data_IF_941323544881
#
_entry.id   IF_941323544881
#
_cell.length_a   1.000
_cell.length_b   1.000
_cell.length_c   1.000
_cell.angle_alpha   90.00
_cell.angle_beta   90.00
_cell.angle_gamma   90.00
#
_symmetry.space_group_name_H-M   'P 1'
#
loop_
_entity.id
_entity.type
_entity.pdbx_description
1 polymer ?
#
# COMPACT_ATOMS: atom_id res chain seq x y z
N UNK A 1 -1.98 -3.25 -8.04
CA UNK A 1 -0.54 -3.01 -7.95
C UNK A 1 -0.45 -3.42 -9.35
N UNK A 2 0.42 -4.66 -9.48
CA UNK A 2 0.59 -5.85 -10.24
C UNK A 2 0.41 -5.61 -11.70
N UNK A 3 -1.16 -5.15 -11.81
CA UNK A 3 -2.05 -4.79 -13.16
C UNK A 3 -1.52 -3.76 -13.15
N UNK A 4 -1.54 -2.89 -12.66
CA UNK A 4 -0.81 -1.18 -12.65
C UNK A 4 0.32 -1.16 -13.52
N UNK A 5 1.03 -2.69 -13.30
CA UNK A 5 2.71 -2.74 -13.78
C UNK A 5 3.44 -2.00 -12.81
N UNK A 6 3.18 -2.01 -11.23
CA UNK A 6 3.85 -1.72 -10.67
C UNK A 6 4.43 -3.13 -9.02
N UNK A 7 5.60 -2.79 -8.97
CA UNK A 7 5.96 -3.81 -7.84
C UNK A 7 6.01 -3.13 -6.47
N UNK A 8 4.65 -4.23 -5.85
CA UNK A 8 4.82 -4.15 -4.59
C UNK A 8 5.66 -3.75 -3.72
N UNK A 9 6.06 -2.99 -3.07
CA UNK A 9 6.96 -3.42 -1.67
C UNK A 9 6.37 -2.54 -0.33
N UNK A 10 6.90 -3.47 0.71
CA UNK A 10 6.89 -2.96 1.99
C UNK A 10 7.77 -3.39 3.00
N UNK A 11 7.07 -3.04 4.43
CA UNK A 11 8.37 -3.51 5.03
C UNK A 11 8.60 -4.71 5.40
N UNK A 12 7.24 -5.64 5.80
CA UNK A 12 7.33 -6.94 5.37
C UNK A 12 8.05 -8.14 4.78
N UNK A 13 8.63 -7.17 4.28
CA UNK A 13 9.54 -8.13 3.14
C UNK A 13 10.73 -8.55 3.07
N UNK A 14 11.35 -7.36 3.87
CA UNK A 14 12.80 -6.94 4.49
C UNK A 14 13.25 -7.62 5.57
N UNK A 15 13.91 -8.82 5.26
CA UNK A 15 14.85 -9.42 6.07
C UNK A 15 15.37 -8.72 7.69
N UNK A 16 15.65 -9.48 8.57
CA UNK A 16 16.21 -8.71 10.04
C UNK A 16 17.41 -8.56 9.50
N UNK A 17 18.32 -7.40 10.65
CA UNK A 17 19.25 -7.29 10.64
C UNK A 17 19.65 -5.49 11.07
N UNK A 18 18.50 -4.54 10.67
CA UNK A 18 19.07 -2.88 10.68
C UNK A 18 17.55 -2.38 11.64
N UNK A 19 17.87 -1.80 12.34
CA UNK A 19 17.01 -1.08 13.06
C UNK A 19 15.42 -0.42 11.95
N UNK A 20 13.87 -1.12 12.73
CA UNK A 20 13.02 -0.51 11.59
C UNK A 20 13.12 0.44 10.91
N UNK A 21 13.13 1.45 11.50
CA UNK A 21 13.01 3.02 11.33
C UNK A 21 13.88 3.04 9.80
N UNK A 22 14.70 2.84 9.44
CA UNK A 22 16.09 2.50 8.52
C UNK A 22 15.54 1.91 7.32
N UNK A 23 14.82 0.75 7.49
CA UNK A 23 14.39 -0.44 7.04
C UNK A 23 13.40 0.20 5.99
N UNK A 24 12.46 1.18 6.81
CA UNK A 24 11.28 2.15 6.49
C UNK A 24 11.63 2.92 5.31
N UNK A 25 12.95 3.96 5.74
CA UNK A 25 13.25 4.76 5.05
C UNK A 25 14.13 4.84 3.82
N UNK A 26 14.73 3.43 3.86
CA UNK A 26 15.44 2.81 2.70
C UNK A 26 14.47 2.43 1.59
N UNK A 27 13.07 1.59 2.21
CA UNK A 27 12.03 1.71 1.27
C UNK A 27 10.93 2.86 0.65
N UNK A 28 10.94 3.87 1.57
CA UNK A 28 10.86 5.39 0.63
C UNK A 28 11.31 5.64 -0.53
N UNK A 29 12.59 5.44 -0.07
CA UNK A 29 13.88 5.99 -1.35
C UNK A 29 13.73 5.46 -2.16
N UNK A 30 13.18 4.26 -1.93
CA UNK A 30 13.67 2.99 -3.12
C UNK A 30 12.43 2.94 -3.98
N UNK A 31 11.64 3.51 -3.49
CA UNK A 31 10.47 3.66 -4.79
C UNK A 31 9.72 5.05 -5.03
N UNK A 32 9.28 4.78 -6.34
CA UNK A 32 8.55 5.63 -7.35
C UNK A 32 7.97 6.09 -6.77
N UNK A 33 6.90 5.20 -6.29
CA UNK A 33 5.41 5.89 -5.08
C UNK A 33 5.55 5.21 -3.82
N UNK A 34 4.70 6.16 -3.06
CA UNK A 34 4.10 5.45 -1.60
C UNK A 34 2.67 5.72 -1.52
N UNK A 35 1.91 4.92 -0.89
CA UNK A 35 0.91 4.72 -0.36
C UNK A 35 0.50 4.49 1.03
N UNK A 36 0.49 5.60 2.05
CA UNK A 36 -0.28 5.55 3.11
C UNK A 36 -0.78 5.70 3.81
N UNK A 37 -1.73 4.42 4.15
CA UNK A 37 -3.19 4.56 4.82
C UNK A 37 -3.72 5.02 6.35
N UNK A 38 -4.23 5.82 6.07
CA UNK A 38 -4.40 6.57 7.75
C UNK A 38 -5.76 6.28 8.19
N UNK A 39 -6.59 5.08 7.61
CA UNK A 39 -7.82 4.84 7.41
C UNK A 39 -8.11 4.66 8.95
N UNK A 40 -6.85 3.58 9.86
CA UNK A 40 -7.30 2.96 10.52
C UNK A 40 -5.93 3.68 11.72
N UNK A 41 -5.81 5.14 11.87
CA UNK A 41 -5.78 5.70 13.33
C UNK A 41 -6.58 5.76 14.09
N UNK A 42 -6.85 5.24 15.04
CA UNK A 42 -7.78 4.86 16.04
C UNK A 42 -6.94 4.83 17.22
N UNK A 43 -7.92 4.95 18.57
CA UNK A 43 -7.24 4.29 19.87
C UNK A 43 -7.25 3.01 20.31
N UNK A 44 -6.13 2.42 20.29
CA UNK A 44 -5.92 1.15 20.88
C UNK A 44 -6.67 1.27 22.16
N UNK A 45 -7.31 0.29 22.27
CA UNK A 45 -8.14 0.17 23.59
C UNK A 45 -7.23 -1.01 24.49
N UNK A 46 -6.62 -1.23 24.13
CA UNK A 46 -5.17 -2.09 24.96
C UNK A 46 -4.42 -1.06 25.83
N UNK A 47 -4.39 -1.40 27.02
CA UNK A 47 -3.49 -0.17 27.64
C UNK A 47 -1.54 -0.57 28.02
N UNK A 48 -1.72 0.86 27.52
CA UNK A 48 -2.01 2.42 27.71
C UNK A 48 -2.78 2.39 26.65
N UNK A 49 -4.36 3.02 26.74
CA UNK A 49 -4.64 3.34 25.38
C UNK A 49 -3.62 4.11 24.81
N UNK A 50 -3.71 3.78 23.14
CA UNK A 50 -2.50 4.75 22.81
C UNK A 50 -2.99 4.45 21.19
N UNK A 51 -2.82 5.76 20.60
CA UNK A 51 -3.25 5.75 19.02
C UNK A 51 -1.89 5.37 18.20
N UNK A 52 -2.12 4.58 17.32
CA UNK A 52 -1.16 3.69 16.63
C UNK A 52 -0.34 5.47 15.71
N UNK A 53 1.36 5.76 15.85
CA UNK A 53 1.36 6.98 14.67
C UNK A 53 2.64 6.76 13.60
N UNK A 54 2.63 5.10 13.70
CA UNK A 54 3.27 4.50 13.15
C UNK A 54 2.94 5.18 11.35
N UNK A 55 1.73 5.08 11.09
CA UNK A 55 1.69 5.60 9.77
C UNK A 55 1.93 7.08 9.27
N UNK A 56 1.08 8.29 10.17
CA UNK A 56 1.24 9.28 10.47
C UNK A 56 3.16 9.68 10.54
N UNK A 57 3.96 9.02 10.92
CA UNK A 57 5.24 9.06 11.14
C UNK A 57 6.34 8.54 9.73
N UNK A 58 5.47 7.54 9.52
CA UNK A 58 6.06 7.24 7.93
C UNK A 58 5.27 8.02 6.64
N UNK A 59 4.72 8.90 6.67
CA UNK A 59 3.64 9.33 6.45
C UNK A 59 4.57 11.22 5.93
N UNK A 60 5.40 11.40 7.26
CA UNK A 60 5.57 12.55 7.70
C UNK A 60 7.14 12.70 6.89
N UNK A 61 7.95 11.31 6.98
CA UNK A 61 9.31 10.89 6.35
C UNK A 61 8.87 10.82 4.71
N UNK A 62 8.10 10.31 4.27
CA UNK A 62 7.78 10.57 3.08
C UNK A 62 7.25 12.17 2.20
N UNK A 63 6.80 12.94 2.82
CA UNK A 63 6.81 13.91 2.85
C UNK A 63 7.93 14.57 2.57
N UNK A 64 8.53 14.66 3.42
CA UNK A 64 10.10 15.52 3.82
C UNK A 64 10.97 14.96 2.43
N UNK A 65 11.07 13.54 1.92
CA UNK A 65 11.38 13.07 1.30
C UNK A 65 11.64 13.20 -0.40
N UNK A 66 9.88 13.66 -0.49
CA UNK A 66 9.37 14.38 -1.71
C UNK A 66 9.96 15.48 -1.81
N UNK A 67 9.82 16.42 -1.00
CA UNK A 67 9.93 17.75 -0.82
C UNK A 67 11.44 17.85 -1.13
N UNK A 68 12.67 17.10 -0.48
CA UNK A 68 14.32 16.76 -1.14
C UNK A 68 14.26 16.43 -2.42
N UNK A 69 13.31 15.28 -3.18
CA UNK A 69 13.65 14.63 -4.36
C UNK A 69 12.23 15.34 -4.98
N UNK A 70 11.69 16.33 -5.89
CA UNK A 70 10.26 16.21 -6.00
C UNK A 70 10.08 15.37 -7.47
N UNK A 71 11.03 15.04 -8.46
CA UNK A 71 10.92 14.21 -9.75
C UNK A 71 10.59 12.88 -9.20
N UNK A 72 11.48 12.67 -8.01
CA UNK A 72 11.67 11.11 -7.90
C UNK A 72 10.59 10.35 -6.87
N UNK A 73 10.08 11.18 -6.09
CA UNK A 73 8.74 11.05 -5.59
C UNK A 73 7.45 10.92 -5.96
N UNK A 74 6.70 10.56 -5.83
CA UNK A 74 5.08 10.68 -5.46
C UNK A 74 4.26 9.89 -4.24
N UNK A 75 3.57 10.66 -3.66
CA UNK A 75 3.00 9.88 -2.59
C UNK A 75 1.23 9.82 -2.57
N UNK A 76 0.63 9.03 -1.98
CA UNK A 76 -0.89 8.97 -1.91
C UNK A 76 -1.14 8.96 -0.27
N UNK A 77 -2.21 9.08 -0.34
CA UNK A 77 -3.30 9.33 1.11
C UNK A 77 -4.07 8.83 0.99
N UNK A 78 -4.72 7.50 1.44
CA UNK A 78 -5.80 6.72 1.65
C UNK A 78 -6.47 6.97 3.36
N UNK A 79 -7.77 7.43 3.49
CA UNK A 79 -8.32 7.40 4.46
C UNK A 79 -9.97 6.90 4.39
N UNK A 80 -10.02 6.69 5.86
CA UNK A 80 -11.79 6.25 5.97
C UNK A 80 -12.82 7.43 5.41
N UNK A 81 -12.55 8.11 5.78
CA UNK A 81 -13.88 9.14 5.92
C UNK A 81 -13.32 10.82 5.37
N UNK A 82 -14.18 10.78 4.25
CA UNK A 82 -14.02 12.62 4.00
C UNK A 82 -13.84 13.30 4.79
N UNK A 83 -13.08 14.08 5.00
CA UNK A 83 -12.80 15.57 5.96
C UNK A 83 -12.27 15.27 6.96
N UNK A 84 -11.63 13.77 7.28
CA UNK A 84 -11.06 13.16 8.62
C UNK A 84 -9.43 13.66 8.39
N UNK A 85 -8.88 13.71 7.32
CA UNK A 85 -7.65 14.10 7.25
C UNK A 85 -7.05 15.62 7.57
N UNK A 86 -8.11 16.59 6.81
CA UNK A 86 -8.20 17.89 7.78
C UNK A 86 -8.56 17.96 8.66
N UNK A 87 -8.87 17.40 9.34
CA UNK A 87 -9.40 17.72 11.16
C UNK A 87 -7.87 17.12 11.76
N UNK A 88 -7.51 16.11 11.28
CA UNK A 88 -6.30 15.49 12.04
C UNK A 88 -5.10 16.35 11.64
N UNK A 89 -5.02 16.62 10.15
CA UNK A 89 -3.34 16.92 9.71
C UNK A 89 -4.37 18.42 9.15
N UNK A 90 -4.53 19.08 9.55
CA UNK A 90 -4.66 20.36 8.41
C UNK A 90 -3.68 20.81 7.86
N UNK A 91 -2.36 20.83 8.32
CA UNK A 91 -1.20 21.27 7.20
C UNK A 91 -1.22 20.41 6.24
N UNK A 92 -1.68 19.17 6.26
CA UNK A 92 -2.20 18.38 4.85
C UNK A 92 -3.33 19.08 3.96
N UNK A 93 -3.54 20.65 4.38
CA UNK A 93 -4.64 21.04 3.31
C UNK A 93 -4.52 21.62 2.04
N UNK A 94 -4.90 21.00 0.63
CA UNK A 94 -4.85 20.48 -0.71
C UNK A 94 -3.98 19.34 -0.98
N UNK A 95 -3.95 18.23 -0.16
CA UNK A 95 -3.53 17.38 -0.48
C UNK A 95 -5.08 16.78 -0.31
N UNK A 96 -5.50 15.57 -1.28
CA UNK A 96 -7.10 14.72 -1.85
C UNK A 96 -6.72 13.18 -1.49
N UNK A 97 -6.80 13.38 -0.07
CA UNK A 97 -6.86 11.65 0.35
C UNK A 97 -8.32 10.74 0.00
N UNK A 98 -7.49 9.80 -0.64
CA UNK A 98 -8.19 8.46 -1.46
C UNK A 98 -9.16 8.01 -0.71
N UNK A 99 -10.23 7.56 -0.78
CA UNK A 99 -11.28 7.72 0.25
C UNK A 99 -12.17 5.91 -0.25
N UNK A 100 -11.48 4.87 0.01
CA UNK A 100 -11.95 3.45 -0.34
C UNK A 100 -13.55 2.71 -0.13
N UNK A 101 -14.01 3.47 1.20
CA UNK A 101 -15.44 3.13 1.63
C UNK A 101 -15.24 2.00 2.30
N UNK A 102 -13.86 1.60 2.82
CA UNK A 102 -13.99 -0.13 3.17
C UNK A 102 -14.10 -1.07 2.66
N UNK A 103 -14.28 -0.77 1.15
CA UNK A 103 -14.69 -2.38 0.15
C UNK A 103 -13.23 -2.42 -0.70
N UNK A 104 -12.64 -3.73 -0.53
CA UNK A 104 -12.49 -3.93 -1.50
C UNK A 104 -12.57 -3.10 -2.94
N UNK A 105 -13.42 -3.55 -3.67
CA UNK A 105 -13.92 -2.55 -4.88
C UNK A 105 -13.13 -0.86 -5.12
N UNK A 106 -13.84 -0.34 -4.33
CA UNK A 106 -13.32 0.96 -3.95
C UNK A 106 -11.87 1.14 -3.96
N UNK A 107 -11.09 0.13 -3.09
CA UNK A 107 -9.24 0.09 -3.00
C UNK A 107 -9.27 0.18 -4.28
N UNK A 108 -9.85 -0.84 -5.69
CA UNK A 108 -9.29 -0.98 -6.77
C UNK A 108 -9.65 0.61 -7.36
N UNK A 109 -10.67 1.37 -7.36
CA UNK A 109 -10.85 2.80 -7.73
C UNK A 109 -10.25 3.48 -7.18
N UNK A 110 -9.97 3.39 -6.44
CA UNK A 110 -8.76 4.72 -5.45
C UNK A 110 -7.35 4.60 -6.46
N UNK A 111 -6.86 2.81 -6.04
CA UNK A 111 -5.81 2.59 -6.87
C UNK A 111 -5.44 3.32 -8.58
N UNK A 112 -6.53 2.76 -9.13
CA UNK A 112 -6.83 3.28 -10.53
C UNK A 112 -6.64 4.82 -10.54
N UNK A 113 -7.30 5.66 -9.67
CA UNK A 113 -7.34 7.32 -9.41
C UNK A 113 -6.11 7.38 -8.93
N UNK A 114 -5.24 7.03 -8.09
CA UNK A 114 -4.00 7.30 -7.51
C UNK A 114 -2.72 7.29 -8.67
N UNK A 115 -2.91 6.11 -9.94
CA UNK A 115 -1.84 5.49 -10.39
C UNK A 115 -2.34 6.41 -12.07
N UNK A 116 -3.32 7.27 -12.44
CA UNK A 116 -3.19 7.62 -13.88
C UNK A 116 -2.09 7.64 -14.67
N UNK A 117 -2.65 7.54 -15.64
CA UNK A 117 -1.12 7.71 -16.60
C UNK A 117 -1.76 7.91 -17.98
N UNK A 118 -0.81 8.64 -18.92
CA UNK A 118 -0.96 8.06 -20.36
C UNK A 118 -0.45 6.43 -21.09
N UNK A 119 -1.95 5.99 -21.31
CA UNK A 119 -1.43 4.74 -22.04
C UNK A 119 -2.45 3.42 -21.60
N UNK A 120 -2.63 2.53 -21.46
CA UNK A 120 -3.44 1.25 -21.18
C UNK A 120 -3.69 1.05 -19.35
N UNK A 121 -4.56 1.06 -19.14
CA UNK A 121 -4.48 1.07 -17.53
C UNK A 121 -6.04 -0.11 -17.33
N UNK A 122 -5.73 -1.00 -16.42
CA UNK A 122 -6.52 -1.97 -16.11
C UNK A 122 -7.54 -1.04 -15.64
N UNK A 123 -8.94 -1.61 -16.11
CA UNK A 123 -10.22 -1.17 -14.97
C UNK A 123 -10.31 -1.94 -13.97
N UNK A 124 -11.02 -1.16 -13.14
CA UNK A 124 -11.67 -2.23 -11.90
C UNK A 124 -12.13 -3.00 -11.98
N UNK A 125 -12.83 -3.63 -13.08
CA UNK A 125 -13.50 -4.81 -12.95
C UNK A 125 -11.84 -6.08 -13.48
N UNK A 126 -11.16 -5.56 -13.89
CA UNK A 126 -9.86 -6.17 -14.48
C UNK A 126 -9.27 -6.46 -12.84
N UNK A 127 -8.68 -5.45 -12.17
CA UNK A 127 -8.25 -5.73 -10.94
C UNK A 127 -8.71 -6.53 -9.66
N UNK A 128 -9.78 -6.70 -9.97
CA UNK A 128 -11.08 -7.21 -9.01
C UNK A 128 -10.73 -8.61 -9.78
N UNK A 129 -10.54 -9.11 -10.89
CA UNK A 129 -10.76 -10.40 -11.88
C UNK A 129 -9.18 -11.20 -10.92
N UNK A 130 -8.26 -10.51 -11.21
CA UNK A 130 -7.09 -10.61 -10.44
C UNK A 130 -6.93 -10.67 -8.95
N UNK A 131 -7.74 -9.94 -8.02
CA UNK A 131 -7.62 -9.65 -7.03
C UNK A 131 -8.41 -11.11 -6.69
N UNK A 132 -9.52 -11.82 -7.28
CA UNK A 132 -10.02 -12.80 -6.64
C UNK A 132 -9.16 -14.27 -7.08
N UNK A 133 -8.30 -13.80 -7.68
CA UNK A 133 -7.78 -14.90 -8.58
C UNK A 133 -6.42 -15.79 -7.51
N UNK A 134 -5.96 -14.41 -7.12
CA UNK A 134 -4.96 -14.30 -6.06
C UNK A 134 -5.30 -14.82 -4.25
N UNK A 135 -6.30 -14.33 -4.27
CA UNK A 135 -7.27 -14.05 -3.15
C UNK A 135 -7.30 -16.26 -3.00
N UNK A 136 -7.98 -16.78 -4.12
CA UNK A 136 -8.02 -17.73 -3.94
C UNK A 136 -6.46 -19.28 -4.24
N UNK A 137 -5.50 -18.42 -3.80
CA UNK A 137 -4.49 -19.10 -4.18
C UNK A 137 -3.55 -18.39 -2.87
N UNK A 138 -3.85 -17.62 -2.11
CA UNK A 138 -3.03 -18.04 -0.89
C UNK A 138 -2.80 -19.45 0.50
N UNK A 139 -4.00 -19.84 0.60
CA UNK A 139 -3.75 -21.14 1.65
C UNK A 139 -2.76 -21.95 0.81
N UNK A 140 -2.73 -21.94 -0.44
CA UNK A 140 -1.86 -22.98 -1.36
C UNK A 140 -0.04 -22.09 -1.20
N UNK A 141 0.08 -20.49 -1.27
CA UNK A 141 0.70 -20.42 -0.93
C UNK A 141 1.51 -20.36 0.55
N UNK A 142 0.52 -20.14 1.49
CA UNK A 142 0.71 -20.11 3.25
C UNK A 142 1.38 -21.36 3.32
N UNK A 143 0.93 -22.61 2.58
CA UNK A 143 1.26 -24.21 2.87
C UNK A 143 2.41 -24.03 2.13
N UNK A 144 2.95 -23.99 1.07
CA UNK A 144 3.97 -24.68 0.62
C UNK A 144 5.12 -23.55 1.48
N UNK A 145 4.71 -22.29 1.69
CA UNK A 145 6.30 -21.91 2.43
C UNK A 145 6.30 -21.67 3.88
N UNK A 146 5.01 -22.27 4.36
CA UNK A 146 5.28 -22.70 5.93
C UNK A 146 4.73 -21.76 7.05
N UNK A 147 4.76 -20.54 6.86
CA UNK A 147 4.43 -18.97 7.49
C UNK A 147 2.50 -19.58 8.10
N UNK A 148 2.48 -18.73 9.40
CA UNK A 148 1.39 -18.86 9.56
C UNK A 148 0.54 -17.60 9.32
N UNK A 149 1.39 -16.39 8.66
CA UNK A 149 0.86 -15.31 7.76
C UNK A 149 0.87 -14.57 6.49
N UNK A 150 -0.04 -14.22 5.92
CA UNK A 150 0.13 -13.53 4.48
C UNK A 150 1.22 -12.35 4.86
N UNK A 151 1.04 -11.72 5.96
CA UNK A 151 1.90 -10.63 6.04
C UNK A 151 3.74 -11.04 6.42
N UNK A 152 4.40 -12.49 6.36
CA UNK A 152 5.55 -12.90 6.26
C UNK A 152 6.52 -12.40 5.01
N UNK A 153 7.58 -12.15 4.91
CA UNK A 153 8.37 -11.89 4.09
C UNK A 153 8.33 -12.57 2.70
N UNK A 154 8.63 -13.87 3.37
CA UNK A 154 8.10 -15.00 2.26
C UNK A 154 6.54 -15.01 1.26
N UNK A 155 5.97 -15.41 2.13
CA UNK A 155 4.33 -15.48 1.51
C UNK A 155 4.26 -13.76 0.69
N UNK A 156 4.60 -13.21 1.28
CA UNK A 156 4.35 -11.92 0.40
C UNK A 156 5.07 -11.46 -0.57
N UNK A 157 6.22 -11.98 -0.67
CA UNK A 157 7.29 -12.23 -2.12
C UNK A 157 6.20 -12.94 -3.06
N UNK A 158 5.96 -14.32 -2.79
CA UNK A 158 5.36 -14.96 -3.40
C UNK A 158 3.55 -14.68 -3.92
N UNK A 159 3.02 -13.86 -3.12
CA UNK A 159 2.03 -13.60 -3.75
C UNK A 159 2.39 -12.17 -4.44
N UNK A 160 3.06 -11.49 -4.77
CA UNK A 160 3.56 -10.94 -5.52
C UNK A 160 4.08 -11.51 -6.60
N UNK A 161 4.32 -12.61 -6.86
CA UNK A 161 4.97 -13.25 -8.26
C UNK A 161 3.91 -13.78 -8.59
N UNK A 162 2.63 -14.60 -8.00
CA UNK A 162 1.56 -15.53 -8.34
C UNK A 162 0.40 -13.94 -8.56
N UNK A 163 0.36 -13.03 -8.20
CA UNK A 163 -0.28 -11.46 -8.92
C UNK A 163 0.33 -10.93 -10.06
N UNK A 164 1.38 -11.13 -10.29
CA UNK A 164 2.26 -10.55 -11.71
C UNK A 164 2.14 -11.40 -12.68
N UNK A 165 2.14 -12.71 -12.33
CA UNK A 165 2.38 -13.95 -13.40
C UNK A 165 0.48 -13.91 -14.02
N UNK A 166 -0.33 -13.96 -13.46
CA UNK A 166 -1.48 -13.63 -13.29
C UNK A 166 -2.59 -12.58 -13.79
N UNK A 167 -0.93 -10.68 -13.73
CA UNK A 167 -1.67 -9.68 -14.38
C UNK A 167 -0.95 -9.89 -15.82
N UNK A 168 -0.03 -10.75 -16.17
CA UNK A 168 0.81 -10.67 -17.42
C UNK A 168 -0.10 -12.17 -18.44
N UNK A 169 -1.11 -12.62 -17.80
CA UNK A 169 -1.64 -14.14 -18.37
C UNK A 169 -2.79 -13.06 -18.80
N UNK A 170 -3.62 -11.78 -18.27
CA UNK A 170 -4.83 -11.45 -18.81
C UNK A 170 -4.05 -10.43 -19.89
N UNK A 171 -2.94 -9.47 -20.08
CA UNK A 171 -2.90 -8.75 -20.78
C UNK A 171 -2.46 -9.45 -22.16
N UNK A 172 -2.20 -10.65 -22.54
CA UNK A 172 -2.24 -11.81 -23.93
C UNK A 172 -3.18 -11.71 -24.58
#
# INVERSE_FOLDING_TARGET
MTELGLEPRATLGIPGGERRLNRILALIQSCRYSIHDLSRIEIDRNPPPTPRFNMPCELGMTITWQQLNPARHTWFVFESRNRRLQKSLSDLDGTDANIPDATVEGIMRELCNAFVRRGPQPGVPQMLRTYRRVRGQVDEVMRVAGPTSPFEARVFKDLCFVARAIAQQAAR
#
